data_IF_939802272807
#
_entry.id   IF_939802272807
#
_cell.length_a   1.000
_cell.length_b   1.000
_cell.length_c   1.000
_cell.angle_alpha   90.00
_cell.angle_beta   90.00
_cell.angle_gamma   90.00
#
_symmetry.space_group_name_H-M   'P 1'
#
loop_
_entity.id
_entity.type
_entity.pdbx_description
1 polymer ?
#
# COMPACT_ATOMS: atom_id res chain seq x y z
N UNK A 1 16.69 -26.49 -6.12
CA UNK A 1 15.41 -27.24 -6.50
C UNK A 1 14.79 -26.04 -7.30
N UNK A 2 13.84 -26.70 -8.13
CA UNK A 2 12.76 -26.18 -8.85
C UNK A 2 11.38 -25.65 -7.65
N UNK A 3 11.32 -24.13 -7.77
CA UNK A 3 10.71 -23.55 -7.19
C UNK A 3 9.34 -24.42 -7.55
N UNK A 4 8.85 -24.41 -8.86
CA UNK A 4 7.70 -24.81 -9.54
C UNK A 4 7.25 -26.33 -8.89
N UNK A 5 8.23 -27.54 -9.08
CA UNK A 5 8.43 -28.52 -8.36
C UNK A 5 7.77 -28.46 -7.15
N UNK A 6 8.73 -27.74 -6.09
CA UNK A 6 7.90 -28.03 -4.96
C UNK A 6 6.35 -27.78 -4.68
N UNK A 7 5.97 -26.48 -5.94
CA UNK A 7 4.56 -26.23 -5.39
C UNK A 7 3.59 -27.21 -5.95
N UNK A 8 3.91 -28.04 -7.28
CA UNK A 8 3.55 -28.87 -7.85
C UNK A 8 3.26 -30.01 -6.79
N UNK A 9 4.63 -30.40 -6.01
CA UNK A 9 4.29 -31.32 -4.98
C UNK A 9 3.35 -31.38 -3.67
N UNK A 10 3.61 -30.08 -3.51
CA UNK A 10 2.02 -29.64 -2.30
C UNK A 10 1.28 -30.09 -2.92
N UNK A 11 0.69 -29.27 -4.13
CA UNK A 11 -0.99 -29.61 -4.38
C UNK A 11 -0.95 -30.99 -5.05
N UNK A 12 0.11 -31.50 -5.58
CA UNK A 12 -0.42 -33.16 -6.02
C UNK A 12 -0.68 -32.83 -8.03
N UNK A 13 -0.69 -33.76 -8.21
CA UNK A 13 -0.37 -34.46 -9.85
C UNK A 13 -1.18 -33.95 -10.64
N UNK A 14 -2.92 -33.67 -9.91
CA UNK A 14 -3.94 -33.01 -10.48
C UNK A 14 -3.80 -31.78 -11.21
N UNK A 15 -3.33 -30.89 -10.06
CA UNK A 15 -3.22 -29.46 -10.52
C UNK A 15 -1.84 -29.20 -11.56
N UNK A 16 -2.18 -28.42 -12.33
CA UNK A 16 -1.67 -27.57 -13.35
C UNK A 16 -1.31 -26.05 -12.71
N UNK A 17 0.13 -26.06 -12.55
CA UNK A 17 0.51 -24.18 -11.84
C UNK A 17 1.36 -23.91 -13.05
N UNK A 18 0.26 -22.34 -12.97
CA UNK A 18 1.78 -21.26 -14.05
C UNK A 18 1.56 -20.27 -13.19
N UNK A 19 2.31 -19.41 -13.08
CA UNK A 19 2.91 -17.92 -12.69
C UNK A 19 2.12 -16.95 -12.93
N UNK A 20 1.71 -16.23 -11.60
CA UNK A 20 0.31 -15.38 -11.51
C UNK A 20 1.07 -14.05 -12.22
N UNK A 21 2.66 -14.24 -12.35
CA UNK A 21 3.77 -12.61 -12.59
C UNK A 21 4.02 -12.17 -11.34
N UNK A 22 4.37 -11.17 -11.08
CA UNK A 22 4.69 -10.09 -9.72
C UNK A 22 6.48 -9.97 -9.73
N UNK A 23 6.82 -9.10 -9.12
CA UNK A 23 8.17 -8.90 -9.31
C UNK A 23 9.41 -10.10 -8.78
N UNK A 24 8.28 -10.79 -7.71
CA UNK A 24 9.21 -11.87 -6.34
C UNK A 24 8.86 -13.17 -7.52
N UNK A 25 8.22 -13.45 -8.39
CA UNK A 25 7.77 -14.37 -9.06
C UNK A 25 7.10 -15.95 -7.78
N UNK A 26 6.59 -15.02 -6.60
CA UNK A 26 6.38 -15.72 -5.51
C UNK A 26 4.94 -16.61 -5.72
N UNK A 27 4.26 -15.81 -6.81
CA UNK A 27 2.97 -15.83 -6.85
C UNK A 27 2.71 -16.95 -8.16
N UNK A 28 1.36 -17.88 -7.99
CA UNK A 28 1.01 -18.95 -9.43
C UNK A 28 -0.61 -18.89 -8.97
N UNK A 29 -0.97 -19.28 -10.03
CA UNK A 29 -2.08 -19.86 -10.11
C UNK A 29 -2.19 -21.86 -10.39
N UNK A 30 -2.87 -22.21 -9.47
CA UNK A 30 -3.16 -23.41 -9.63
C UNK A 30 -4.44 -23.52 -10.05
N UNK A 31 -4.64 -24.69 -11.10
CA UNK A 31 -6.04 -24.89 -11.63
C UNK A 31 -6.17 -26.65 -12.10
N UNK A 32 -7.05 -27.45 -11.77
CA UNK A 32 -7.73 -28.33 -11.92
C UNK A 32 -8.89 -28.40 -12.68
N UNK A 33 -9.74 -29.37 -13.24
CA UNK A 33 -11.00 -29.62 -13.74
C UNK A 33 -11.89 -28.92 -13.06
N UNK A 34 -11.57 -28.70 -11.73
CA UNK A 34 -12.64 -28.28 -10.64
C UNK A 34 -12.80 -27.33 -9.98
N UNK A 35 -11.50 -26.68 -9.67
CA UNK A 35 -11.14 -25.66 -9.10
C UNK A 35 -10.07 -25.09 -9.82
N UNK A 36 -9.76 -23.44 -9.58
CA UNK A 36 -9.02 -22.88 -9.79
C UNK A 36 -8.61 -21.95 -8.09
N UNK A 37 -7.19 -22.01 -8.07
CA UNK A 37 -6.90 -21.07 -6.81
C UNK A 37 -5.69 -20.33 -7.02
N UNK A 38 -5.31 -19.10 -6.52
CA UNK A 38 -4.63 -18.10 -6.18
C UNK A 38 -3.17 -19.14 -5.07
N UNK A 39 -1.98 -19.12 -5.52
CA UNK A 39 -1.25 -19.54 -3.98
C UNK A 39 0.33 -18.53 -4.48
N UNK A 40 0.50 -18.41 -3.08
CA UNK A 40 2.05 -17.43 -2.21
C UNK A 40 2.12 -17.73 -1.75
N UNK A 41 3.42 -17.99 -1.97
CA UNK A 41 5.19 -18.54 -0.93
C UNK A 41 5.23 -17.36 0.17
N UNK A 42 5.18 -17.96 1.34
CA UNK A 42 5.59 -16.91 2.06
C UNK A 42 4.92 -15.80 2.82
N UNK A 43 3.59 -15.67 2.43
CA UNK A 43 3.12 -14.75 2.68
C UNK A 43 2.60 -14.34 4.29
N UNK A 44 2.47 -12.88 4.68
CA UNK A 44 2.44 -12.78 6.25
C UNK A 44 1.28 -13.45 7.03
N UNK A 45 1.13 -13.73 8.19
CA UNK A 45 -0.22 -14.35 8.63
C UNK A 45 -0.59 -13.19 9.39
N UNK A 46 -0.84 -12.18 8.46
CA UNK A 46 -1.03 -10.88 8.86
C UNK A 46 -2.66 -11.25 7.62
N UNK A 47 -2.45 -12.14 6.47
CA UNK A 47 -3.63 -12.41 5.36
C UNK A 47 -4.89 -13.43 6.31
N UNK A 48 -4.51 -14.13 6.83
CA UNK A 48 -5.54 -14.76 7.61
C UNK A 48 -6.87 -13.76 8.51
N UNK A 49 -6.47 -12.68 8.93
CA UNK A 49 -7.07 -11.96 9.48
C UNK A 49 -7.71 -10.68 8.08
N UNK A 50 -6.94 -10.58 7.65
CA UNK A 50 -7.10 -9.64 6.22
C UNK A 50 -8.44 -9.95 5.96
N UNK A 51 -8.13 -11.54 5.34
CA UNK A 51 -9.01 -12.66 4.79
C UNK A 51 -10.67 -12.75 5.64
N UNK A 52 -10.25 -12.67 6.59
CA UNK A 52 -11.58 -12.94 7.63
C UNK A 52 -12.31 -11.38 8.17
N UNK A 53 -11.72 -10.24 7.65
CA UNK A 53 -12.46 -9.27 7.21
C UNK A 53 -13.16 -8.89 5.80
N UNK A 54 -12.71 -9.75 4.88
CA UNK A 54 -12.85 -9.51 3.64
C UNK A 54 -12.36 -8.51 3.04
N UNK A 55 -10.88 -8.87 3.34
CA UNK A 55 -10.15 -7.55 2.24
C UNK A 55 -9.46 -7.97 1.50
N UNK A 56 -8.80 -9.17 1.37
CA UNK A 56 -9.19 -9.83 0.58
C UNK A 56 -9.07 -11.28 -0.05
N UNK A 57 -9.13 -11.60 -1.22
CA UNK A 57 -9.74 -12.89 -1.57
C UNK A 57 -9.42 -13.90 -0.11
N UNK A 58 -10.68 -14.93 0.27
CA UNK A 58 -10.44 -15.94 0.95
C UNK A 58 -9.79 -16.41 1.10
N UNK A 59 -8.98 -16.88 2.04
CA UNK A 59 -7.91 -17.63 2.49
C UNK A 59 -8.53 -19.23 2.52
N UNK A 60 -7.86 -20.24 1.85
CA UNK A 60 -8.56 -21.84 2.06
C UNK A 60 -7.77 -22.40 2.81
N UNK A 61 -6.57 -22.37 2.68
CA UNK A 61 -5.67 -22.86 3.58
C UNK A 61 -4.49 -22.38 3.40
N UNK A 62 -3.41 -22.99 4.37
CA UNK A 62 -1.79 -22.31 4.87
C UNK A 62 -1.27 -23.79 5.08
N UNK A 63 -0.45 -24.04 4.53
CA UNK A 63 0.61 -25.37 4.18
C UNK A 63 1.69 -24.80 4.51
N UNK A 64 2.71 -25.52 5.38
CA UNK A 64 4.27 -25.47 5.88
C UNK A 64 5.32 -26.70 4.52
N UNK A 65 5.98 -26.06 4.02
CA UNK A 65 6.74 -27.20 3.53
C UNK A 65 7.82 -27.65 4.57
N UNK A 66 8.62 -28.77 3.85
CA UNK A 66 9.80 -29.41 4.06
C UNK A 66 10.80 -28.14 4.31
N UNK A 67 11.17 -27.23 3.73
CA UNK A 67 11.73 -26.44 3.58
C UNK A 67 12.08 -24.96 4.61
N UNK A 68 10.63 -25.21 5.40
CA UNK A 68 10.09 -24.18 6.46
C UNK A 68 9.24 -23.35 5.91
N UNK A 69 9.44 -23.15 4.06
CA UNK A 69 8.37 -21.96 3.72
C UNK A 69 6.72 -22.20 4.16
N UNK A 70 6.20 -21.14 3.92
CA UNK A 70 4.53 -21.48 3.86
C UNK A 70 3.97 -21.18 2.35
N UNK A 71 3.52 -21.95 2.18
CA UNK A 71 2.13 -21.88 0.77
C UNK A 71 0.75 -21.50 1.61
N UNK A 72 0.08 -20.47 0.83
CA UNK A 72 -1.14 -19.61 1.04
C UNK A 72 -1.97 -19.68 -0.22
N UNK A 73 -3.12 -20.70 -0.13
CA UNK A 73 -4.02 -20.89 -0.86
C UNK A 73 -5.35 -20.09 -0.40
N UNK A 74 -5.64 -18.90 -1.86
CA UNK A 74 -6.59 -17.84 -1.77
C UNK A 74 -7.95 -18.75 -2.83
N UNK A 75 -8.79 -18.00 -2.49
CA UNK A 75 -10.45 -18.38 -3.32
C UNK A 75 -9.38 -17.43 -4.67
N UNK A 76 -9.30 -17.85 -5.88
CA UNK A 76 -9.37 -17.19 -7.44
C UNK A 76 -10.17 -16.35 -7.79
N UNK A 77 -10.11 -15.59 -7.99
CA UNK A 77 -11.25 -14.58 -8.30
C UNK A 77 -11.39 -13.93 -9.84
N UNK A 78 -12.23 -14.34 -10.41
CA UNK A 78 -11.90 -13.28 -11.73
C UNK A 78 -12.28 -12.32 -11.90
N UNK A 79 -11.30 -10.88 -12.29
CA UNK A 79 -11.63 -9.81 -11.39
C UNK A 79 -10.77 -9.04 -12.87
N UNK A 80 -10.91 -7.46 -12.47
CA UNK A 80 -10.46 -6.56 -13.04
C UNK A 80 -9.06 -6.02 -11.98
N UNK A 81 -8.39 -5.28 -12.45
CA UNK A 81 -7.63 -3.97 -11.53
C UNK A 81 -8.53 -3.20 -11.84
N UNK A 82 -8.35 -1.65 -10.87
CA UNK A 82 -8.64 -1.07 -10.96
C UNK A 82 -8.15 0.52 -11.98
N UNK A 83 -8.91 0.79 -12.45
CA UNK A 83 -7.94 2.02 -13.55
C UNK A 83 -7.87 3.24 -12.27
N UNK A 84 -6.76 4.73 -12.77
CA UNK A 84 -6.41 5.72 -11.84
C UNK A 84 -7.79 6.45 -11.88
N UNK A 85 -8.79 6.61 -12.42
CA UNK A 85 -10.19 6.62 -12.60
C UNK A 85 -10.99 6.32 -11.31
N UNK A 86 -10.84 5.06 -11.05
CA UNK A 86 -11.63 4.26 -10.47
C UNK A 86 -11.41 4.69 -9.03
N UNK A 87 -10.19 5.37 -8.59
CA UNK A 87 -9.47 5.49 -7.62
C UNK A 87 -10.11 6.56 -6.70
N UNK A 88 -10.88 6.99 -7.48
CA UNK A 88 -11.86 8.11 -6.72
C UNK A 88 -13.57 7.89 -6.46
N UNK A 89 -13.62 6.49 -6.67
CA UNK A 89 -15.20 6.23 -6.36
C UNK A 89 -14.90 6.28 -4.95
N UNK A 90 -16.46 6.29 -4.47
CA UNK A 90 -17.26 6.19 -2.81
C UNK A 90 -16.98 4.85 -2.24
N UNK A 91 -16.88 4.22 -2.86
CA UNK A 91 -16.53 2.44 -2.25
C UNK A 91 -14.80 2.29 -1.78
N UNK A 92 -14.56 2.68 -2.95
CA UNK A 92 -12.91 3.07 -2.61
C UNK A 92 -11.93 3.41 -1.61
N UNK A 93 -13.00 4.86 -1.35
CA UNK A 93 -12.87 5.78 -0.11
C UNK A 93 -13.34 4.92 1.13
N UNK A 94 -14.57 4.91 1.11
CA UNK A 94 -15.63 4.15 2.44
C UNK A 94 -14.61 2.72 2.65
N UNK A 95 -14.03 1.35 1.46
CA UNK A 95 -13.48 0.47 2.08
C UNK A 95 -11.89 0.90 2.10
N UNK A 96 -11.20 1.62 1.93
CA UNK A 96 -10.18 2.15 2.66
C UNK A 96 -10.46 2.52 4.51
N UNK A 97 -11.46 3.48 4.77
CA UNK A 97 -11.90 3.97 6.09
C UNK A 97 -12.30 2.71 6.87
N UNK A 98 -12.92 1.52 6.29
CA UNK A 98 -12.95 0.54 7.11
C UNK A 98 -12.06 0.05 7.63
N UNK A 99 -11.04 -0.09 6.82
CA UNK A 99 -9.42 -0.68 6.71
C UNK A 99 -8.67 0.14 7.87
N UNK A 100 -8.72 1.08 7.79
CA UNK A 100 -7.89 2.07 8.71
C UNK A 100 -8.73 2.09 10.01
N UNK A 101 -10.19 2.04 10.42
CA UNK A 101 -10.99 1.89 11.37
C UNK A 101 -10.80 0.49 11.92
N UNK A 102 -10.10 -0.28 11.63
CA UNK A 102 -10.17 -2.22 11.86
C UNK A 102 -9.18 -1.82 13.15
N UNK A 103 -9.80 -2.22 14.09
CA UNK A 103 -8.76 -2.54 15.54
C UNK A 103 -8.21 -3.63 15.38
N UNK A 104 -9.17 -4.62 15.09
CA UNK A 104 -8.57 -6.29 15.02
C UNK A 104 -7.64 -5.96 13.69
N UNK A 105 -7.34 -5.88 12.39
CA UNK A 105 -5.91 -5.21 11.59
C UNK A 105 -4.90 -4.78 12.60
N UNK A 106 -5.11 -3.73 13.69
CA UNK A 106 -4.16 -2.99 14.00
C UNK A 106 -3.52 -3.93 15.18
N UNK A 107 -4.37 -4.36 15.81
CA UNK A 107 -4.19 -5.43 17.07
C UNK A 107 -2.95 -6.95 16.15
N UNK A 108 -3.13 -7.25 15.23
CA UNK A 108 -2.77 -8.63 14.43
C UNK A 108 -1.39 -7.88 14.29
N UNK A 109 -1.77 -6.61 13.36
CA UNK A 109 -0.53 -6.35 12.79
C UNK A 109 0.62 -5.80 14.37
N UNK A 110 0.56 -5.21 15.47
CA UNK A 110 1.11 -5.51 16.49
C UNK A 110 1.63 -6.72 17.18
N UNK A 111 0.70 -7.55 17.13
CA UNK A 111 1.22 -8.97 17.49
C UNK A 111 2.45 -9.39 16.79
N UNK A 112 2.79 -9.27 15.59
CA UNK A 112 3.51 -9.60 14.40
C UNK A 112 4.98 -8.98 14.75
N UNK A 113 5.26 -8.23 15.70
CA UNK A 113 5.71 -6.99 15.86
C UNK A 113 6.51 -5.91 15.05
N UNK A 114 5.42 -5.45 14.19
CA UNK A 114 5.79 -4.38 13.77
C UNK A 114 5.72 -2.53 14.00
N UNK A 115 6.74 -2.20 13.90
CA UNK A 115 7.41 -1.50 14.65
C UNK A 115 6.57 -0.23 13.67
N UNK A 116 5.73 1.06 14.57
CA UNK A 116 5.44 2.05 14.27
C UNK A 116 6.14 2.54 13.37
N UNK A 117 5.95 3.36 12.40
CA UNK A 117 6.56 4.22 11.22
C UNK A 117 6.37 6.02 11.58
N UNK A 118 7.06 6.48 12.45
CA UNK A 118 6.25 7.78 12.67
C UNK A 118 6.93 8.80 11.44
N UNK A 119 6.52 10.50 11.83
CA UNK A 119 7.10 11.42 10.97
C UNK A 119 8.67 11.70 11.39
N UNK A 120 9.19 11.02 12.36
CA UNK A 120 10.89 11.44 12.88
C UNK A 120 11.49 10.05 11.82
N UNK A 121 10.53 8.95 11.77
CA UNK A 121 11.90 7.85 10.86
C UNK A 121 11.51 8.34 9.78
N UNK A 122 10.58 8.88 9.39
CA UNK A 122 10.37 9.42 7.68
C UNK A 122 11.01 10.39 7.15
N UNK A 123 11.32 11.53 8.28
CA UNK A 123 12.55 12.26 7.94
C UNK A 123 13.74 11.77 7.72
N UNK A 124 14.17 11.34 9.14
CA UNK A 124 15.56 10.40 8.72
C UNK A 124 15.81 9.67 7.59
N UNK A 125 14.84 8.91 6.89
CA UNK A 125 14.95 7.93 6.13
C UNK A 125 15.51 9.13 4.74
N UNK A 126 14.41 10.49 4.42
CA UNK A 126 14.46 11.07 3.64
C UNK A 126 16.20 11.69 3.55
N UNK A 127 16.61 12.20 5.12
CA UNK A 127 17.65 12.85 5.22
C UNK A 127 18.95 11.97 4.77
N UNK A 128 19.09 10.86 4.87
CA UNK A 128 19.97 10.29 4.49
C UNK A 128 20.22 10.37 2.89
N UNK A 129 19.25 10.93 2.43
CA UNK A 129 19.59 11.15 0.91
C UNK A 129 20.08 12.62 0.41
N UNK A 130 19.95 13.79 1.92
CA UNK A 130 20.13 14.79 1.64
C UNK A 130 21.82 14.87 0.99
N UNK A 131 22.66 14.01 1.12
CA UNK A 131 24.62 13.83 0.86
C UNK A 131 24.59 14.24 -0.31
N UNK A 132 23.61 13.24 -1.38
CA UNK A 132 24.02 12.29 -2.08
C UNK A 132 23.77 13.10 -3.08
N UNK A 133 22.42 14.20 -3.75
CA UNK A 133 21.84 14.60 -4.51
C UNK A 133 22.40 15.63 -5.07
N UNK A 134 22.58 16.21 -6.41
CA UNK A 134 22.90 17.39 -6.80
C UNK A 134 21.92 18.35 -6.96
N UNK A 135 20.27 17.58 -7.03
CA UNK A 135 19.10 18.93 -7.56
C UNK A 135 18.55 19.24 -6.35
N UNK A 136 18.44 20.36 -6.04
CA UNK A 136 18.48 21.19 -5.33
C UNK A 136 16.55 21.36 -4.17
N UNK A 137 16.26 20.63 -5.21
CA UNK A 137 15.25 20.11 -4.83
C UNK A 137 14.80 19.53 -3.27
N UNK A 138 15.46 18.67 -3.48
CA UNK A 138 15.88 17.83 -2.09
C UNK A 138 16.24 18.51 -1.17
N UNK A 139 17.15 18.97 -1.32
CA UNK A 139 17.38 19.61 0.14
C UNK A 139 16.47 20.56 0.43
N UNK A 140 15.91 21.46 -0.66
CA UNK A 140 14.75 22.37 0.35
C UNK A 140 13.68 21.38 0.54
N UNK A 141 13.20 20.67 0.02
CA UNK A 141 12.01 19.39 0.48
C UNK A 141 12.45 19.00 1.66
N UNK A 142 13.42 18.47 2.36
CA UNK A 142 14.30 18.17 3.25
C UNK A 142 14.40 19.18 4.48
N UNK A 143 14.74 20.20 4.21
CA UNK A 143 14.17 21.84 5.17
C UNK A 143 13.29 22.27 5.42
N UNK A 144 12.11 21.96 4.35
CA UNK A 144 10.52 22.32 4.46
C UNK A 144 10.02 20.94 5.39
N UNK A 145 10.30 19.54 5.40
CA UNK A 145 10.16 18.85 6.33
C UNK A 145 10.44 18.53 7.48
N UNK A 146 11.45 19.68 8.17
CA UNK A 146 11.61 19.68 9.05
C UNK A 146 11.72 20.61 9.50
N UNK A 147 11.30 21.86 9.32
CA UNK A 147 10.27 22.81 9.87
C UNK A 147 8.72 22.57 10.18
N UNK A 148 8.24 21.65 9.33
CA UNK A 148 7.07 21.69 9.20
C UNK A 148 6.61 19.88 9.80
N UNK A 149 7.23 19.51 10.94
CA UNK A 149 6.92 18.12 11.24
C UNK A 149 6.03 18.06 11.69
N UNK A 150 4.71 17.13 11.44
CA UNK A 150 4.02 16.53 11.80
C UNK A 150 3.75 16.16 13.47
N UNK A 151 2.82 16.41 14.09
CA UNK A 151 2.99 16.10 15.75
C UNK A 151 1.51 15.30 15.77
N UNK A 152 1.75 14.06 15.55
CA UNK A 152 1.10 12.73 15.64
C UNK A 152 0.90 12.22 16.77
N UNK A 153 -0.26 11.53 17.51
CA UNK A 153 -0.29 10.78 18.73
C UNK A 153 -0.45 9.18 18.08
N UNK A 154 0.59 8.64 18.56
CA UNK A 154 1.23 7.03 17.82
C UNK A 154 -0.32 5.97 18.57
N UNK A 155 -1.45 6.74 19.41
CA UNK A 155 -2.51 6.10 20.21
C UNK A 155 -3.17 6.08 18.55
N UNK A 156 -3.52 7.04 17.92
CA UNK A 156 -4.23 6.95 16.34
C UNK A 156 -4.32 6.50 15.27
N UNK A 157 -3.05 6.00 15.55
CA UNK A 157 -2.06 5.40 14.09
C UNK A 157 -2.77 3.88 13.77
N UNK A 158 -3.16 3.73 12.63
CA UNK A 158 -3.83 2.60 12.11
C UNK A 158 -2.97 1.63 10.98
N UNK A 159 -3.45 1.08 10.76
CA UNK A 159 -2.93 -0.07 10.06
C UNK A 159 -3.10 0.66 8.33
N UNK A 160 -1.75 1.27 7.76
CA UNK A 160 -1.63 1.41 6.36
C UNK A 160 -1.17 0.42 5.50
N UNK A 161 -1.22 0.74 4.14
CA UNK A 161 -1.21 -0.36 3.13
C UNK A 161 0.05 -0.06 2.64
N UNK A 162 0.88 1.17 2.42
CA UNK A 162 1.86 1.82 2.20
C UNK A 162 2.33 1.89 0.42
N UNK A 163 1.08 0.93 0.01
CA UNK A 163 1.61 1.13 -1.71
C UNK A 163 0.12 0.94 -2.35
N UNK A 164 -0.82 2.22 -2.16
CA UNK A 164 -2.12 1.89 -2.50
C UNK A 164 -2.34 2.93 -4.00
N UNK A 165 -1.80 1.77 -5.03
CA UNK A 165 -1.62 2.35 -6.02
C UNK A 165 -3.12 1.23 -6.73
N UNK A 166 -3.53 1.54 -8.12
CA UNK A 166 -4.82 0.97 -8.54
C UNK A 166 -4.83 -0.13 -8.87
N UNK A 167 -3.09 -0.74 -8.69
CA UNK A 167 -2.86 -2.07 -9.54
C UNK A 167 -3.34 -2.98 -8.48
N UNK A 168 -3.23 -2.67 -7.03
CA UNK A 168 -3.14 -3.84 -6.17
C UNK A 168 -5.05 -3.35 -5.87
N UNK A 169 -5.59 -3.03 -6.25
CA UNK A 169 -7.23 -2.93 -6.16
C UNK A 169 -7.36 -4.12 -7.19
N UNK A 170 -8.40 -4.52 -6.84
CA UNK A 170 -9.16 -5.74 -7.60
C UNK A 170 -10.78 -5.17 -7.65
N UNK A 171 -11.50 -5.70 -8.71
CA UNK A 171 -13.08 -6.02 -8.32
C UNK A 171 -13.49 -7.27 -9.15
N UNK A 172 -14.22 -7.79 -8.59
CA UNK A 172 -15.15 -8.90 -9.04
C UNK A 172 -16.15 -8.95 -9.99
N UNK A 173 -16.42 -9.63 -10.54
CA UNK A 173 -17.80 -9.22 -11.28
C UNK A 173 -18.76 -9.12 -10.69
N UNK A 174 -19.18 -9.21 -9.59
CA UNK A 174 -20.53 -8.90 -8.77
C UNK A 174 -20.04 -7.30 -7.95
N UNK A 175 -19.06 -6.35 -8.62
CA UNK A 175 -18.43 -4.97 -7.61
C UNK A 175 -18.13 -5.28 -6.64
N UNK A 176 -17.59 -6.21 -5.87
CA UNK A 176 -16.94 -6.57 -4.88
C UNK A 176 -15.27 -5.88 -4.76
N UNK A 177 -14.52 -5.18 -3.89
CA UNK A 177 -13.68 -4.74 -4.17
C UNK A 177 -12.73 -5.19 -3.14
N UNK A 178 -11.37 -5.82 -3.57
CA UNK A 178 -10.10 -6.01 -2.81
C UNK A 178 -9.29 -5.63 -2.87
N UNK A 179 -8.64 -5.04 -1.88
CA UNK A 179 -7.28 -4.92 -1.70
C UNK A 179 -6.11 -5.77 -1.81
N UNK A 180 -4.69 -6.29 -2.38
CA UNK A 180 -4.16 -6.94 -2.48
C UNK A 180 -2.53 -6.34 -2.48
N UNK A 181 -1.66 -7.45 -1.47
CA UNK A 181 -0.32 -7.09 -2.03
C UNK A 181 0.36 -6.12 -0.39
N UNK A 182 -0.32 -7.58 0.61
CA UNK A 182 0.04 -6.46 1.83
C UNK A 182 1.41 -6.96 2.62
N UNK A 183 2.50 -6.98 1.32
CA UNK A 183 3.74 -7.00 2.18
C UNK A 183 4.63 -6.05 2.76
N UNK A 184 3.83 -5.07 2.66
CA UNK A 184 4.65 -3.72 3.30
C UNK A 184 3.38 -3.16 3.92
N UNK A 185 2.78 -4.01 4.57
CA UNK A 185 1.50 -3.51 5.39
C UNK A 185 2.37 -2.69 7.08
N UNK A 186 2.44 -1.17 6.75
CA UNK A 186 2.89 -0.72 8.47
C UNK A 186 1.79 0.24 9.64
N UNK A 187 2.15 0.31 10.25
CA UNK A 187 1.57 0.64 11.42
C UNK A 187 1.85 2.25 11.54
N UNK A 188 0.39 3.34 11.29
CA UNK A 188 1.25 4.68 10.94
C UNK A 188 0.11 5.76 11.41
N UNK A 189 0.49 6.96 11.20
CA UNK A 189 -1.02 8.08 10.53
C UNK A 189 -1.94 7.41 9.85
N UNK A 190 -2.94 7.66 9.54
CA UNK A 190 -3.94 7.66 8.39
C UNK A 190 -3.37 8.39 7.02
N UNK A 191 -2.78 9.65 7.64
CA UNK A 191 -2.32 10.59 6.66
C UNK A 191 -1.45 10.45 5.57
N UNK A 192 -0.82 9.13 6.29
CA UNK A 192 0.53 8.63 5.45
C UNK A 192 -0.15 7.36 3.94
N UNK A 193 -1.75 6.76 4.01
CA UNK A 193 -2.12 6.15 3.02
C UNK A 193 -2.89 7.29 2.26
N UNK A 194 -3.72 7.99 3.11
CA UNK A 194 -4.09 9.10 2.22
C UNK A 194 -3.57 10.41 1.55
N UNK A 195 -2.33 10.81 1.68
CA UNK A 195 -1.34 11.31 0.70
C UNK A 195 -1.51 10.63 -0.49
N UNK A 196 -0.97 9.25 -0.82
CA UNK A 196 -0.63 8.39 -1.87
C UNK A 196 -2.11 8.66 -2.57
N UNK A 197 -3.44 8.33 -1.70
CA UNK A 197 -4.26 8.28 -2.82
C UNK A 197 -4.53 10.01 -3.40
N UNK A 198 -4.75 10.32 -2.57
CA UNK A 198 -5.52 11.78 -2.70
C UNK A 198 -4.62 12.73 -3.88
N UNK A 199 -3.21 12.83 -3.68
CA UNK A 199 -2.45 13.34 -4.33
C UNK A 199 -2.23 12.76 -5.94
N UNK A 200 -2.30 11.05 -6.10
CA UNK A 200 -2.22 10.43 -6.95
C UNK A 200 -3.57 10.38 -8.01
N UNK A 201 -5.04 10.73 -7.78
CA UNK A 201 -5.61 10.00 -8.29
C UNK A 201 -6.73 11.27 -7.90
N UNK A 202 -6.89 11.86 -7.06
CA UNK A 202 -7.80 12.69 -6.68
C UNK A 202 -8.02 14.50 -6.65
N UNK A 203 -8.55 14.98 -7.78
CA UNK A 203 -8.73 16.28 -8.02
C UNK A 203 -8.93 17.16 -6.33
N UNK A 204 -8.33 18.34 -5.97
CA UNK A 204 -8.48 18.68 -4.95
C UNK A 204 -9.87 19.43 -4.60
N UNK A 205 -10.72 19.76 -5.53
CA UNK A 205 -11.78 20.46 -5.85
C UNK A 205 -12.77 18.81 -5.45
N UNK A 206 -12.77 17.70 -5.36
CA UNK A 206 -13.46 16.36 -5.12
C UNK A 206 -12.81 16.10 -4.04
N UNK A 207 -11.87 16.23 -2.81
CA UNK A 207 -11.25 15.63 -2.03
C UNK A 207 -12.37 15.82 -0.71
N UNK A 208 -13.36 16.88 -0.78
CA UNK A 208 -14.69 16.94 0.49
C UNK A 208 -15.38 15.83 0.20
N UNK A 209 -16.24 15.73 -1.05
CA UNK A 209 -16.54 14.37 -1.34
C UNK A 209 -16.02 13.14 -1.07
N UNK A 210 -14.67 12.88 -1.34
CA UNK A 210 -14.32 11.80 -1.14
C UNK A 210 -14.22 11.42 0.06
N UNK A 211 -13.70 12.01 1.05
CA UNK A 211 -13.27 12.25 2.46
C UNK A 211 -14.95 11.99 3.03
N UNK A 212 -15.51 12.72 2.34
CA UNK A 212 -17.07 12.21 3.59
C UNK A 212 -17.52 10.15 3.28
N UNK A 213 -17.40 10.16 1.61
CA UNK A 213 -17.47 8.33 2.06
C UNK A 213 -16.01 7.68 2.80
N UNK A 214 -15.33 8.40 3.05
CA UNK A 214 -14.01 7.93 3.59
C UNK A 214 -14.16 7.76 5.19
N UNK A 215 -15.16 8.39 5.69
CA UNK A 215 -15.25 8.84 6.78
C UNK A 215 -14.80 10.10 7.86
N UNK A 216 -14.19 11.09 6.97
CA UNK A 216 -13.58 12.01 7.79
C UNK A 216 -13.67 13.33 7.53
N UNK A 217 -13.91 14.11 8.20
CA UNK A 217 -13.88 16.07 7.43
C UNK A 217 -11.96 16.19 7.13
N UNK A 218 -12.46 17.05 6.50
CA UNK A 218 -10.80 17.32 5.91
C UNK A 218 -10.37 18.78 6.24
N UNK A 219 -9.78 18.50 8.19
CA UNK A 219 -9.34 19.39 8.49
C UNK A 219 -8.07 20.17 8.19
N UNK A 220 -7.85 21.29 8.47
CA UNK A 220 -6.34 21.81 7.69
C UNK A 220 -5.36 21.16 8.61
N UNK A 221 -5.51 20.48 9.61
CA UNK A 221 -4.26 19.85 10.38
C UNK A 221 -4.13 18.51 9.26
N UNK A 222 -5.08 17.45 9.09
CA UNK A 222 -5.18 16.34 8.34
C UNK A 222 -4.55 17.11 6.59
N UNK A 223 -4.90 18.02 6.15
CA UNK A 223 -4.45 18.47 5.32
C UNK A 223 -2.96 18.77 4.92
N UNK A 224 -2.61 19.32 6.07
CA UNK A 224 -1.21 19.41 6.68
C UNK A 224 -0.52 18.63 6.79
N UNK A 225 -0.58 17.41 7.55
CA UNK A 225 -0.37 15.96 7.75
C UNK A 225 -0.24 15.50 6.31
N UNK A 226 -1.07 15.37 5.34
CA UNK A 226 -0.80 14.53 4.02
C UNK A 226 -0.24 14.92 3.19
N UNK A 227 -0.27 16.14 3.03
CA UNK A 227 1.13 16.91 2.37
C UNK A 227 2.37 17.12 2.75
N UNK A 228 2.96 16.70 4.16
CA UNK A 228 4.02 16.68 4.85
C UNK A 228 4.46 14.69 4.44
N UNK A 229 2.97 14.11 4.30
CA UNK A 229 3.49 12.79 4.16
C UNK A 229 3.42 12.35 2.71
N UNK A 230 2.92 12.98 1.29
CA UNK A 230 3.36 13.52 0.34
C UNK A 230 4.91 13.85 0.09
N UNK A 231 5.12 14.76 0.33
CA UNK A 231 6.52 15.46 -0.15
C UNK A 231 7.40 14.15 0.66
N UNK A 232 7.98 13.86 1.79
CA UNK A 232 8.33 12.75 2.49
C UNK A 232 8.54 11.20 1.16
N UNK A 233 7.11 10.80 0.87
CA UNK A 233 7.33 9.77 0.12
C UNK A 233 7.55 10.09 -1.37
N UNK A 234 7.31 11.17 -1.80
CA UNK A 234 7.85 11.14 -2.88
C UNK A 234 9.25 11.41 -3.19
N UNK A 235 10.68 12.23 -1.87
CA UNK A 235 11.46 11.89 -2.07
C UNK A 235 11.79 10.41 -2.02
N UNK A 236 11.32 9.42 -0.97
CA UNK A 236 11.27 8.28 -0.82
C UNK A 236 11.29 7.08 -2.21
N UNK A 237 10.25 7.49 -3.06
CA UNK A 237 10.50 7.20 -4.48
C UNK A 237 11.22 7.22 -5.46
N UNK A 238 11.73 8.23 -5.69
CA UNK A 238 12.67 8.97 -6.11
C UNK A 238 14.16 8.00 -5.75
N UNK A 239 14.54 8.01 -4.70
CA UNK A 239 15.70 7.03 -4.56
C UNK A 239 15.21 5.61 -4.77
N UNK A 240 14.38 5.01 -4.65
CA UNK A 240 13.84 3.68 -4.91
C UNK A 240 13.87 3.12 -6.27
N UNK A 241 13.64 4.48 -6.96
CA UNK A 241 13.36 4.06 -8.26
C UNK A 241 14.17 3.53 -9.35
N UNK A 242 14.44 2.66 -10.23
CA UNK A 242 15.85 2.52 -11.00
C UNK A 242 15.61 3.35 -12.50
N UNK A 243 14.02 3.14 -12.51
CA UNK A 243 13.94 3.91 -14.07
C UNK A 243 13.98 5.63 -14.21
N UNK A 244 15.23 5.88 -15.25
CA UNK A 244 15.48 7.30 -15.00
C UNK A 244 14.61 8.19 -15.28
N UNK A 245 13.06 7.63 -16.42
CA UNK A 245 11.84 8.69 -16.42
C UNK A 245 10.76 8.74 -15.66
N UNK A 246 10.79 7.86 -14.49
CA UNK A 246 10.19 8.10 -13.28
C UNK A 246 10.64 8.68 -12.58
N UNK A 247 12.09 8.76 -12.49
CA UNK A 247 13.21 9.44 -11.45
C UNK A 247 12.81 10.98 -11.81
N UNK A 248 12.84 11.19 -13.29
CA UNK A 248 12.56 12.85 -13.61
C UNK A 248 11.52 12.81 -13.57
N UNK A 249 10.22 11.98 -13.29
CA UNK A 249 8.41 12.20 -13.09
C UNK A 249 8.49 12.70 -11.97
N UNK A 250 9.05 12.03 -10.78
CA UNK A 250 9.47 11.91 -9.65
C UNK A 250 9.52 13.49 -9.15
N UNK A 251 10.72 13.84 -9.40
CA UNK A 251 10.94 15.14 -9.64
C UNK A 251 10.80 16.51 -9.90
N UNK A 252 10.04 16.19 -10.97
CA UNK A 252 8.52 17.65 -11.13
C UNK A 252 7.82 17.14 -9.89
N UNK A 253 6.85 16.12 -9.50
CA UNK A 253 6.14 16.35 -8.73
C UNK A 253 6.13 16.67 -7.11
N UNK A 254 7.42 16.55 -6.73
CA UNK A 254 8.25 17.04 -5.56
C UNK A 254 8.65 18.98 -5.92
N UNK A 255 8.67 19.24 -7.32
CA UNK A 255 9.12 20.75 -7.14
C UNK A 255 7.39 21.39 -6.77
N UNK A 256 6.24 20.63 -7.95
CA UNK A 256 5.02 21.02 -7.71
C UNK A 256 4.32 20.86 -6.48
N UNK A 257 4.96 20.23 -5.32
CA UNK A 257 4.29 19.93 -3.96
C UNK A 257 5.25 21.21 -3.12
N UNK A 258 6.24 21.01 -3.10
CA UNK A 258 7.30 22.50 -2.42
C UNK A 258 6.59 23.50 -2.95
N UNK A 259 6.14 23.91 -3.79
CA UNK A 259 5.44 25.52 -4.41
C UNK A 259 4.32 25.74 -3.91
N UNK A 260 3.55 24.48 -4.01
CA UNK A 260 2.16 24.81 -2.99
C UNK A 260 2.25 24.96 -1.83
N UNK A 261 3.29 24.31 -1.08
CA UNK A 261 3.52 24.16 0.14
C UNK A 261 4.12 25.67 0.55
N UNK A 262 4.97 26.58 0.20
CA UNK A 262 4.69 28.00 0.08
C UNK A 262 3.78 28.72 -0.01
N UNK A 263 2.41 28.43 -1.30
CA UNK A 263 1.70 29.19 -1.46
C UNK A 263 0.79 29.61 -0.49
N UNK A 264 0.78 27.87 0.18
CA UNK A 264 0.18 28.06 1.64
C UNK A 264 0.33 28.89 2.93
N UNK A 265 1.77 29.05 2.96
CA UNK A 265 2.06 29.55 3.83
C UNK A 265 1.83 31.61 3.83
N UNK A 266 1.78 31.93 2.63
CA UNK A 266 1.85 32.85 2.23
C UNK A 266 -0.15 33.83 2.20
#
# INVERSE_FOLDING_TARGET
>A
MNMYSDIVGALGKEWTVASAGGITGEAYVATTRQQKIFVKRNSSPFLAILSAEGIVPKLLWTKRMFNGDVLSAQQFIESRELSPEDMKRPDVAAQLGKIHDSKELLFMLQQLNHTPVTPHLLLRQCEAYEQDETDPTIGEAIQWLKHHLPKVDEQEFVVCHSDLNHNNWIEDENGLLYLTDWDDAIIADRAFDLAMVVYSYVEEAEWERWFTHYGVEVSSELHNRMHWYAIAQTILTIYGERNDAARTEGFHVLRELIDEAYERIN
#
